data_IF_782786414941
#
_entry.id   IF_782786414941
#
_cell.length_a   1.000
_cell.length_b   1.000
_cell.length_c   1.000
_cell.angle_alpha   90.00
_cell.angle_beta   90.00
_cell.angle_gamma   90.00
#
_symmetry.space_group_name_H-M   'P 1'
#
loop_
_entity.id
_entity.type
_entity.pdbx_description
1 polymer ?
#
# COMPACT_ATOMS: atom_id res chain seq x y z
N UNK A 1 2.89 12.07 11.75
CA UNK A 1 2.70 11.64 10.38
C UNK A 1 4.58 11.73 9.94
N UNK A 2 4.49 10.22 8.34
CA UNK A 2 5.65 10.04 8.28
C UNK A 2 6.74 10.84 7.84
N UNK A 3 6.43 12.11 7.48
CA UNK A 3 7.84 13.03 7.49
C UNK A 3 8.70 13.64 8.54
N UNK A 4 8.12 13.75 9.81
CA UNK A 4 8.71 14.36 10.98
C UNK A 4 9.25 12.53 11.80
N UNK A 5 8.24 11.48 11.56
CA UNK A 5 8.53 9.76 12.18
C UNK A 5 10.16 10.28 11.57
N UNK A 6 10.45 10.08 10.60
CA UNK A 6 11.44 9.36 8.93
C UNK A 6 12.67 10.54 9.73
N UNK A 7 12.58 11.90 10.10
CA UNK A 7 13.54 12.94 10.44
C UNK A 7 13.86 12.47 11.57
N UNK A 8 13.36 12.02 12.59
CA UNK A 8 13.80 11.66 14.24
C UNK A 8 14.28 9.65 13.75
N UNK A 9 14.01 9.17 13.09
CA UNK A 9 14.57 7.77 12.81
C UNK A 9 15.84 8.30 12.20
N UNK A 10 15.99 8.98 11.17
CA UNK A 10 16.91 9.49 10.78
C UNK A 10 18.22 9.96 11.78
N UNK A 11 17.61 11.12 12.63
CA UNK A 11 18.80 11.79 13.28
C UNK A 11 18.96 10.29 14.50
N UNK A 12 18.22 9.49 15.36
CA UNK A 12 18.58 8.34 15.66
C UNK A 12 19.18 7.26 14.89
N UNK A 13 19.35 7.27 14.28
CA UNK A 13 20.33 6.07 13.08
C UNK A 13 21.71 6.75 12.81
N UNK A 14 21.56 8.18 13.34
CA UNK A 14 23.18 8.67 13.32
C UNK A 14 23.76 9.02 14.16
N UNK A 15 22.99 8.73 15.60
CA UNK A 15 23.27 8.56 17.30
C UNK A 15 23.37 7.09 17.40
N UNK A 16 23.26 6.23 16.48
CA UNK A 16 23.88 4.93 16.46
C UNK A 16 22.63 4.17 17.20
N UNK A 17 21.29 4.86 17.40
CA UNK A 17 20.17 3.89 18.22
C UNK A 17 19.07 3.36 16.76
N UNK A 18 18.00 2.69 17.38
CA UNK A 18 16.75 3.10 16.62
C UNK A 18 15.68 3.49 17.51
N UNK A 19 14.43 3.43 16.49
CA UNK A 19 12.74 3.30 17.84
C UNK A 19 13.01 2.25 18.06
N UNK A 20 12.98 1.13 17.77
CA UNK A 20 12.87 0.21 18.41
C UNK A 20 13.81 -0.12 19.58
N UNK A 21 14.76 0.53 19.59
CA UNK A 21 15.49 0.21 20.90
C UNK A 21 15.33 1.30 22.04
N UNK A 22 14.66 2.29 21.34
CA UNK A 22 14.37 3.19 22.10
C UNK A 22 13.02 3.02 23.04
N UNK A 23 11.90 2.35 22.51
CA UNK A 23 10.36 2.02 22.96
C UNK A 23 9.93 3.09 22.31
N UNK A 24 8.31 2.92 22.48
CA UNK A 24 7.23 3.28 21.90
C UNK A 24 7.36 5.30 22.55
N UNK A 25 7.49 5.07 24.03
CA UNK A 25 7.23 5.88 24.89
C UNK A 25 7.69 7.20 24.35
N UNK A 26 9.55 6.30 24.85
CA UNK A 26 10.36 7.53 24.40
C UNK A 26 11.05 8.31 23.43
N UNK A 27 10.31 7.52 22.55
CA UNK A 27 10.38 7.89 21.00
C UNK A 27 9.01 8.97 20.90
N UNK A 28 7.88 8.84 21.48
CA UNK A 28 7.02 9.69 21.41
C UNK A 28 7.46 11.15 22.04
N UNK A 29 8.10 10.41 23.11
CA UNK A 29 8.31 12.08 23.85
C UNK A 29 9.61 13.07 23.12
N UNK A 30 10.54 11.82 22.35
CA UNK A 30 11.41 12.80 21.36
C UNK A 30 11.07 13.49 19.88
N UNK A 31 9.33 13.19 19.63
CA UNK A 31 9.37 13.55 18.54
C UNK A 31 7.93 14.67 18.80
N UNK A 32 8.30 14.53 20.15
CA UNK A 32 6.78 15.66 20.54
C UNK A 32 8.25 17.21 20.81
N UNK A 33 9.34 16.86 21.15
CA UNK A 33 10.66 17.48 21.40
C UNK A 33 11.00 18.22 20.21
N UNK A 34 10.95 17.39 19.45
CA UNK A 34 11.28 17.93 17.65
C UNK A 34 10.88 19.04 17.19
N UNK A 35 8.34 18.78 17.95
CA UNK A 35 7.97 19.56 17.30
C UNK A 35 7.98 20.94 17.24
N UNK A 36 8.47 20.87 19.05
CA UNK A 36 8.22 22.31 19.68
C UNK A 36 9.59 23.17 18.89
N UNK A 37 10.96 22.32 18.79
CA UNK A 37 11.90 23.10 18.33
C UNK A 37 11.83 23.55 16.98
N UNK A 38 10.94 22.62 15.94
CA UNK A 38 10.34 23.36 14.46
C UNK A 38 9.68 23.82 14.74
N UNK A 39 8.60 24.11 15.45
CA UNK A 39 7.18 24.82 15.67
C UNK A 39 7.69 25.96 15.80
N UNK A 40 9.02 26.42 16.66
CA UNK A 40 9.01 27.83 17.51
C UNK A 40 9.85 28.26 16.05
N UNK A 41 11.01 27.89 15.06
CA UNK A 41 11.91 27.94 14.26
C UNK A 41 10.80 28.76 13.05
N UNK A 42 9.66 27.87 12.75
CA UNK A 42 8.73 27.71 11.75
C UNK A 42 8.09 29.57 12.14
N UNK A 43 7.53 29.35 13.14
CA UNK A 43 7.06 30.76 14.28
C UNK A 43 7.57 32.29 13.81
N UNK A 44 8.94 31.36 14.26
CA UNK A 44 9.87 33.25 14.12
C UNK A 44 10.06 33.26 12.36
N UNK A 45 10.07 32.55 11.68
CA UNK A 45 10.62 32.42 10.23
C UNK A 45 9.27 33.38 9.37
N UNK A 46 7.75 33.12 10.07
CA UNK A 46 6.58 33.91 9.84
C UNK A 46 6.39 34.83 10.45
N UNK A 47 6.92 35.42 11.77
CA UNK A 47 6.93 36.83 12.51
C UNK A 47 8.32 37.17 11.61
N UNK A 48 9.16 36.90 11.04
CA UNK A 48 10.45 37.69 10.38
C UNK A 48 9.79 37.77 8.91
N UNK A 49 9.17 37.16 8.23
CA UNK A 49 8.11 37.85 6.73
C UNK A 49 7.26 38.58 7.32
N UNK A 50 7.04 39.18 8.09
CA UNK A 50 5.58 39.92 8.61
C UNK A 50 3.84 39.26 8.49
N UNK A 51 4.49 38.20 8.25
CA UNK A 51 2.55 36.92 8.18
C UNK A 51 1.81 37.40 9.58
N UNK A 52 0.45 38.48 8.67
CA UNK A 52 -0.50 38.56 10.09
C UNK A 52 -1.33 37.96 9.86
N UNK A 53 -1.21 36.53 10.49
CA UNK A 53 -2.41 35.33 10.65
C UNK A 53 -2.71 35.70 12.11
N UNK A 54 -3.86 35.02 12.46
CA UNK A 54 -4.18 35.48 13.83
C UNK A 54 -4.24 34.58 14.81
N UNK A 55 -2.77 34.50 15.58
CA UNK A 55 -2.10 33.40 16.18
C UNK A 55 -2.69 33.01 17.25
N UNK A 56 -3.44 33.80 17.47
CA UNK A 56 -4.80 33.54 19.13
C UNK A 56 -5.12 32.19 18.77
N UNK A 57 -5.16 31.70 17.48
CA UNK A 57 -5.37 30.99 17.41
C UNK A 57 -4.62 29.88 16.08
N UNK A 58 -4.06 29.89 17.11
CA UNK A 58 -2.88 28.57 16.29
C UNK A 58 -3.40 27.47 16.88
N UNK A 59 -3.47 26.95 15.72
CA UNK A 59 -3.94 25.00 15.59
C UNK A 59 -2.95 24.27 15.11
N UNK A 60 -2.62 23.09 15.67
CA UNK A 60 -1.81 21.97 15.69
C UNK A 60 -2.29 20.84 15.39
N UNK A 61 -1.78 19.62 14.25
CA UNK A 61 -3.16 18.60 13.59
C UNK A 61 -3.23 17.74 14.78
N UNK A 62 -2.07 17.28 15.95
CA UNK A 62 -1.82 16.50 16.89
C UNK A 62 -2.38 17.94 18.39
N UNK A 63 -3.11 18.19 18.11
CA UNK A 63 -3.64 19.44 19.54
C UNK A 63 -5.19 18.34 20.17
N UNK A 64 -5.47 18.96 21.14
CA UNK A 64 -6.88 18.41 21.86
C UNK A 64 -7.95 18.66 20.55
N UNK A 65 -8.03 19.88 20.36
CA UNK A 65 -9.17 20.39 19.75
C UNK A 65 -9.28 19.41 18.22
N UNK A 66 -8.56 19.58 17.52
CA UNK A 66 -8.32 18.45 16.18
C UNK A 66 -7.96 17.21 16.63
N UNK A 67 -7.37 16.62 17.18
CA UNK A 67 -7.67 15.17 18.00
C UNK A 67 -8.84 15.01 17.94
N UNK A 68 -9.87 15.60 18.62
CA UNK A 68 -11.01 15.32 18.95
C UNK A 68 -12.57 15.08 17.23
N UNK A 69 -11.58 16.42 16.44
CA UNK A 69 -12.82 16.12 15.00
C UNK A 69 -12.04 14.99 14.21
N UNK A 70 -10.95 14.60 14.53
CA UNK A 70 -10.13 13.69 13.63
C UNK A 70 -11.21 12.49 13.54
N UNK A 71 -11.42 12.06 15.38
CA UNK A 71 -11.82 10.75 15.83
C UNK A 71 -13.34 10.91 15.36
N UNK A 72 -14.35 12.21 15.11
CA UNK A 72 -15.54 12.49 14.71
C UNK A 72 -15.35 11.96 13.66
N UNK A 73 -15.14 12.57 12.94
CA UNK A 73 -14.54 12.30 11.35
C UNK A 73 -14.66 10.87 11.46
N UNK A 74 -13.53 10.02 11.58
CA UNK A 74 -13.70 8.94 11.40
C UNK A 74 -14.37 8.00 11.72
N UNK A 75 -15.21 7.69 13.06
CA UNK A 75 -16.47 7.56 13.49
C UNK A 75 -17.60 7.12 12.48
N UNK A 76 -18.12 8.80 12.43
CA UNK A 76 -18.87 9.27 11.35
C UNK A 76 -19.09 8.64 9.73
N UNK A 77 -17.62 8.74 9.35
CA UNK A 77 -17.85 8.04 7.91
C UNK A 77 -17.76 6.45 8.09
N UNK A 78 -17.40 5.88 9.27
CA UNK A 78 -17.47 4.48 9.65
C UNK A 78 -18.65 3.97 9.64
N UNK A 79 -19.48 4.99 10.39
CA UNK A 79 -20.91 4.70 10.39
C UNK A 79 -21.66 4.86 9.49
N UNK A 80 -21.57 5.64 8.44
CA UNK A 80 -22.17 5.97 7.28
C UNK A 80 -21.71 4.77 6.12
N UNK A 81 -20.54 4.29 6.89
CA UNK A 81 -20.61 2.81 5.48
C UNK A 81 -19.35 2.92 4.22
N UNK A 82 -18.57 4.68 4.74
CA UNK A 82 -17.58 4.98 3.98
C UNK A 82 -16.33 4.59 4.15
N UNK A 83 -16.29 4.52 5.34
CA UNK A 83 -14.66 3.62 6.19
C UNK A 83 -14.95 2.16 6.59
N UNK A 84 -14.29 1.38 5.83
CA UNK A 84 -14.42 -0.09 6.28
C UNK A 84 -12.89 -0.70 6.54
N UNK A 85 -12.78 -1.49 7.73
CA UNK A 85 -12.02 -2.70 7.58
C UNK A 85 -11.72 -3.74 6.43
N UNK A 86 -10.49 -4.25 5.75
CA UNK A 86 -10.87 -4.96 4.27
C UNK A 86 -9.03 -5.19 4.03
N UNK A 87 -9.15 -6.03 3.43
CA UNK A 87 -8.07 -6.95 2.88
C UNK A 87 -7.70 -5.95 1.64
N UNK A 88 -6.58 -5.14 0.96
CA UNK A 88 -6.43 -4.54 -0.28
C UNK A 88 -5.10 -4.94 -0.37
N UNK A 89 -4.64 -4.80 -1.64
CA UNK A 89 -3.07 -4.82 -2.26
C UNK A 89 -2.65 -3.59 -1.49
N UNK A 90 -1.48 -2.79 -1.05
CA UNK A 90 -1.27 -1.80 -0.35
C UNK A 90 0.61 -1.25 -1.13
N UNK A 91 0.93 -0.54 -1.30
CA UNK A 91 2.17 -0.18 -1.45
C UNK A 91 2.85 -0.05 0.02
N UNK A 92 3.66 -0.92 0.13
CA UNK A 92 4.22 -1.22 1.58
C UNK A 92 5.65 -0.49 1.31
N UNK A 93 6.02 0.12 1.98
CA UNK A 93 7.49 0.68 2.22
C UNK A 93 8.43 -0.45 3.10
N UNK A 94 9.10 -0.52 2.69
CA UNK A 94 10.06 -1.94 3.06
C UNK A 94 11.15 -1.62 4.46
N UNK A 95 11.45 -0.22 3.99
CA UNK A 95 12.63 0.47 5.24
C UNK A 95 12.00 1.05 5.79
N UNK A 96 10.85 2.18 5.87
CA UNK A 96 10.30 2.43 6.63
C UNK A 96 8.87 1.48 7.48
N UNK A 97 8.75 0.30 6.86
CA UNK A 97 8.00 -0.56 7.58
C UNK A 97 6.26 -0.10 7.41
N UNK A 98 6.21 0.67 7.05
CA UNK A 98 4.48 1.32 6.97
C UNK A 98 3.86 0.94 5.41
N UNK A 99 2.30 1.39 5.33
CA UNK A 99 1.91 0.92 4.07
C UNK A 99 1.85 2.77 3.71
N UNK A 100 2.03 3.10 2.47
CA UNK A 100 2.00 4.97 1.97
C UNK A 100 0.80 4.50 0.39
N UNK A 101 -0.17 6.16 0.75
CA UNK A 101 -0.88 5.66 -0.17
C UNK A 101 -0.16 6.11 -1.63
N UNK A 102 -1.05 6.00 -2.64
CA UNK A 102 -0.66 5.84 -4.23
C UNK A 102 -0.12 7.47 -4.45
N UNK A 103 -0.43 8.50 -3.77
CA UNK A 103 -0.07 9.58 -4.11
C UNK A 103 1.42 9.75 -3.41
N UNK A 104 1.70 8.97 -2.50
CA UNK A 104 2.75 9.04 -1.96
C UNK A 104 4.19 8.21 -2.52
N UNK A 105 4.10 7.45 -3.52
CA UNK A 105 4.27 6.90 -4.98
C UNK A 105 4.74 7.66 -6.00
N UNK A 106 6.13 7.66 -6.01
CA UNK A 106 6.34 8.03 -7.43
C UNK A 106 6.90 7.49 -8.41
N UNK A 107 6.32 7.42 -9.56
CA UNK A 107 6.67 6.54 -11.03
C UNK A 107 7.51 6.83 -11.44
N UNK A 108 9.16 6.26 -11.58
CA UNK A 108 10.09 6.06 -12.07
C UNK A 108 10.59 5.20 -13.17
N UNK A 109 11.25 5.26 -14.29
CA UNK A 109 11.82 4.76 -15.27
C UNK A 109 12.77 4.12 -15.01
N UNK A 110 12.99 3.14 -14.93
CA UNK A 110 14.03 1.79 -14.66
C UNK A 110 14.65 0.96 -15.37
N UNK A 111 15.88 1.02 -15.82
CA UNK A 111 16.63 -0.21 -16.42
C UNK A 111 16.35 -1.41 -16.26
N UNK A 112 15.80 -2.71 -16.42
CA UNK A 112 15.49 -4.02 -16.12
C UNK A 112 15.42 -5.29 -17.02
N UNK A 113 15.00 -5.76 -17.12
CA UNK A 113 15.23 -6.91 -17.57
C UNK A 113 13.64 -7.72 -17.54
N UNK A 114 13.16 -8.24 -18.89
CA UNK A 114 12.10 -9.22 -18.72
C UNK A 114 12.47 -10.47 -18.91
N UNK A 115 12.44 -11.08 -18.62
CA UNK A 115 12.75 -12.68 -17.97
C UNK A 115 11.59 -13.68 -18.99
N UNK A 116 11.76 -14.40 -19.79
CA UNK A 116 10.95 -15.38 -20.43
C UNK A 116 11.09 -16.72 -19.74
N UNK A 117 10.26 -17.15 -18.85
CA UNK A 117 10.36 -18.31 -18.37
C UNK A 117 9.54 -19.75 -18.50
N UNK A 118 10.09 -20.87 -18.78
CA UNK A 118 9.12 -21.92 -19.42
C UNK A 118 8.71 -22.89 -17.71
N UNK A 119 7.35 -23.15 -17.95
CA UNK A 119 5.83 -23.53 -17.41
C UNK A 119 6.16 -24.72 -18.00
N UNK A 120 6.26 -25.73 -17.70
CA UNK A 120 6.16 -27.22 -17.70
C UNK A 120 4.41 -27.57 -17.92
N UNK A 121 3.69 -28.42 -18.66
CA UNK A 121 2.45 -28.58 -18.75
C UNK A 121 2.39 -30.17 -18.30
N UNK A 122 1.60 -30.53 -16.97
CA UNK A 122 1.38 -31.60 -15.77
C UNK A 122 0.71 -32.83 -17.12
N UNK A 123 1.61 -33.94 -16.92
CA UNK A 123 1.19 -35.11 -18.39
C UNK A 123 1.14 -34.29 -19.81
N UNK A 124 2.05 -33.25 -19.97
CA UNK A 124 2.18 -33.52 -21.33
C UNK A 124 3.89 -33.14 -21.80
N UNK A 125 4.01 -33.36 -23.01
CA UNK A 125 5.70 -32.88 -23.67
C UNK A 125 5.37 -31.52 -23.71
N UNK A 126 4.50 -30.91 -23.19
CA UNK A 126 4.18 -29.11 -23.72
C UNK A 126 4.88 -28.34 -22.94
N UNK A 127 5.53 -27.09 -22.81
CA UNK A 127 5.82 -25.89 -22.17
C UNK A 127 5.79 -24.94 -22.50
N UNK A 128 4.93 -24.63 -21.78
CA UNK A 128 4.31 -22.60 -22.01
C UNK A 128 5.27 -21.88 -21.31
N UNK A 129 5.54 -20.55 -21.84
CA UNK A 129 6.70 -19.39 -21.71
C UNK A 129 5.76 -18.49 -21.35
N UNK A 130 6.04 -17.59 -20.18
CA UNK A 130 5.31 -16.62 -19.34
C UNK A 130 6.67 -15.69 -19.36
N UNK A 131 6.24 -14.43 -19.27
CA UNK A 131 6.88 -13.05 -19.47
C UNK A 131 6.96 -12.43 -17.69
N UNK A 132 7.76 -11.93 -17.18
CA UNK A 132 7.67 -10.99 -15.69
C UNK A 132 9.19 -10.15 -15.97
N UNK A 133 9.08 -8.98 -15.36
CA UNK A 133 10.19 -8.55 -15.06
C UNK A 133 10.99 -8.77 -13.41
N UNK A 134 9.93 -9.48 -12.54
CA UNK A 134 9.76 -10.09 -11.23
C UNK A 134 10.17 -11.68 -11.02
N UNK A 135 10.70 -12.16 -11.41
CA UNK A 135 10.86 -13.81 -11.56
C UNK A 135 11.29 -14.39 -10.35
N UNK A 136 11.38 -13.25 -9.00
CA UNK A 136 11.39 -13.86 -7.85
C UNK A 136 10.21 -13.77 -7.53
N UNK A 137 8.80 -12.88 -7.47
CA UNK A 137 7.30 -13.16 -7.24
C UNK A 137 7.30 -14.35 -7.68
N UNK A 138 7.80 -14.97 -8.76
CA UNK A 138 7.20 -16.21 -9.57
C UNK A 138 6.79 -17.19 -8.26
N UNK A 139 7.63 -17.49 -7.50
CA UNK A 139 8.00 -18.29 -6.07
C UNK A 139 6.00 -18.43 -5.98
N UNK A 140 5.79 -17.26 -5.55
CA UNK A 140 4.30 -16.98 -4.89
C UNK A 140 3.12 -17.33 -5.82
N UNK A 141 3.38 -17.78 -7.35
CA UNK A 141 2.69 -17.67 -8.26
C UNK A 141 1.16 -18.90 -8.23
N UNK A 142 -0.11 -18.62 -8.25
CA UNK A 142 -0.79 -19.68 -8.41
C UNK A 142 -1.61 -20.03 -9.50
N UNK A 143 -1.60 -18.78 -10.37
CA UNK A 143 -2.10 -19.29 -11.87
C UNK A 143 -1.53 -18.93 -12.97
N UNK A 144 -1.83 -18.57 -13.95
CA UNK A 144 -1.39 -18.96 -15.14
C UNK A 144 -1.93 -18.34 -16.12
N UNK A 145 -2.55 -17.22 -16.10
CA UNK A 145 -3.53 -16.66 -17.29
C UNK A 145 -3.38 -16.39 -18.64
N UNK A 146 -4.82 -16.70 -19.25
CA UNK A 146 -5.34 -16.51 -20.67
C UNK A 146 -6.34 -15.61 -20.98
N UNK A 147 -6.32 -14.79 -22.04
CA UNK A 147 -7.32 -14.25 -22.75
C UNK A 147 -8.64 -15.04 -23.20
N UNK A 148 -9.99 -14.90 -22.28
CA UNK A 148 -10.77 -15.58 -22.92
C UNK A 148 -11.09 -16.27 -24.59
N UNK A 149 -11.01 -15.43 -25.37
CA UNK A 149 -11.01 -15.25 -27.05
C UNK A 149 -9.26 -15.81 -27.48
N UNK A 150 -8.61 -16.03 -26.28
CA UNK A 150 -7.39 -16.37 -27.22
C UNK A 150 -7.28 -18.30 -27.70
N UNK A 151 -7.53 -18.46 -28.80
CA UNK A 151 -7.93 -19.71 -29.28
C UNK A 151 -6.49 -20.62 -28.97
N UNK A 152 -5.35 -19.78 -29.09
CA UNK A 152 -3.87 -20.66 -28.85
C UNK A 152 -3.83 -21.82 -27.38
N UNK A 153 -4.52 -21.28 -26.23
CA UNK A 153 -4.61 -21.40 -25.01
C UNK A 153 -5.58 -22.00 -24.52
N UNK A 154 -7.12 -22.32 -25.10
CA UNK A 154 -8.50 -22.62 -24.43
C UNK A 154 -8.34 -23.88 -24.46
N UNK A 155 -7.35 -25.24 -25.00
CA UNK A 155 -6.82 -26.53 -25.13
C UNK A 155 -5.97 -26.29 -23.32
N UNK A 156 -6.15 -25.38 -22.69
CA UNK A 156 -5.10 -25.43 -21.68
C UNK A 156 -6.02 -25.51 -20.13
N UNK A 157 -7.24 -24.73 -20.23
CA UNK A 157 -8.37 -24.65 -19.42
C UNK A 157 -8.68 -25.73 -18.23
N UNK A 158 -8.45 -27.05 -18.54
CA UNK A 158 -8.45 -28.03 -17.20
C UNK A 158 -7.20 -28.63 -17.26
N UNK A 159 -5.78 -28.14 -17.90
CA UNK A 159 -4.49 -28.67 -17.20
C UNK A 159 -3.78 -28.13 -16.42
N UNK A 160 -2.76 -28.30 -15.42
CA UNK A 160 -2.10 -27.52 -15.04
C UNK A 160 -0.73 -27.45 -15.34
N UNK A 161 0.23 -25.93 -15.25
CA UNK A 161 1.46 -26.15 -15.05
C UNK A 161 2.09 -26.46 -14.32
N UNK A 162 3.62 -26.44 -13.57
CA UNK A 162 4.13 -27.02 -13.06
C UNK A 162 5.16 -25.44 -12.80
N UNK A 163 5.14 -25.11 -11.63
CA UNK A 163 5.55 -23.94 -11.29
C UNK A 163 7.12 -24.25 -10.84
N UNK A 164 8.40 -24.16 -11.84
CA UNK A 164 9.68 -23.94 -11.93
C UNK A 164 10.37 -23.80 -10.23
N UNK A 165 11.08 -24.76 -10.28
CA UNK A 165 11.89 -24.66 -8.34
C UNK A 165 10.92 -24.77 -7.41
N UNK A 166 9.44 -24.35 -6.96
CA UNK A 166 8.75 -25.04 -5.84
C UNK A 166 8.28 -26.29 -6.55
N UNK A 167 7.55 -26.68 -7.74
CA UNK A 167 7.17 -27.65 -8.01
C UNK A 167 5.36 -27.72 -7.76
N UNK A 168 4.71 -26.29 -7.24
CA UNK A 168 3.28 -26.20 -7.48
C UNK A 168 2.73 -26.68 -8.24
N UNK A 169 1.83 -27.03 -8.19
CA UNK A 169 0.56 -27.14 -9.21
C UNK A 169 -0.40 -26.12 -9.68
N UNK A 170 -0.39 -25.36 -11.19
CA UNK A 170 -0.90 -23.83 -10.95
C UNK A 170 -2.14 -24.13 -12.15
N UNK A 171 -3.02 -23.64 -11.97
CA UNK A 171 -4.38 -23.56 -12.75
C UNK A 171 -4.48 -22.93 -14.00
N UNK A 172 -4.92 -23.30 -15.40
CA UNK A 172 -5.23 -22.12 -15.86
C UNK A 172 -6.19 -21.47 -15.68
N UNK A 173 -6.12 -20.40 -15.77
CA UNK A 173 -7.44 -18.86 -15.82
C UNK A 173 -7.47 -18.55 -17.10
N UNK A 174 -9.17 -18.35 -17.54
CA UNK A 174 -9.54 -17.59 -18.67
C UNK A 174 -9.79 -16.05 -18.16
N UNK A 175 -9.59 -14.61 -18.36
CA UNK A 175 -9.53 -13.63 -17.48
C UNK A 175 -9.43 -12.76 -18.89
N UNK A 176 -10.19 -11.34 -19.11
CA UNK A 176 -10.59 -10.13 -20.04
C UNK A 176 -9.33 -9.44 -19.68
N UNK A 177 -8.58 -9.47 -18.69
CA UNK A 177 -7.70 -8.23 -18.07
C UNK A 177 -6.06 -8.21 -18.99
N UNK A 178 -6.28 -10.05 -19.55
CA UNK A 178 -4.70 -10.59 -20.34
C UNK A 178 -5.09 -10.12 -21.55
N UNK A 179 -3.28 -9.14 -22.18
CA UNK A 179 -3.31 -8.66 -23.47
C UNK A 179 -3.09 -10.11 -23.94
N UNK A 180 -3.89 -10.34 -25.42
CA UNK A 180 -3.15 -11.45 -26.08
C UNK A 180 -2.14 -10.96 -26.78
N UNK A 181 -1.98 -10.01 -27.18
CA UNK A 181 -0.49 -8.96 -27.97
C UNK A 181 0.39 -9.13 -27.11
N UNK A 182 0.90 -9.05 -25.86
CA UNK A 182 1.69 -8.64 -24.82
C UNK A 182 2.39 -9.98 -24.88
N UNK A 183 4.01 -10.06 -24.69
CA UNK A 183 4.98 -11.34 -24.42
C UNK A 183 4.37 -12.35 -24.91
N UNK A 184 4.15 -13.54 -24.92
CA UNK A 184 3.54 -14.88 -25.27
C UNK A 184 2.11 -14.73 -25.36
N UNK A 185 1.07 -13.86 -24.49
CA UNK A 185 -0.56 -13.97 -24.24
C UNK A 185 -0.69 -14.45 -23.32
N UNK A 186 0.51 -15.04 -22.57
CA UNK A 186 0.53 -15.78 -21.29
C UNK A 186 1.08 -15.10 -19.86
N UNK A 187 0.43 -14.92 -18.82
CA UNK A 187 0.29 -14.36 -17.92
C UNK A 187 0.52 -15.20 -16.20
N UNK A 188 1.94 -14.65 -15.81
CA UNK A 188 1.59 -15.98 -14.43
C UNK A 188 0.99 -14.68 -13.51
N UNK A 189 0.02 -15.48 -12.75
CA UNK A 189 -0.74 -14.66 -11.84
C UNK A 189 -0.04 -14.86 -9.98
N UNK A 190 0.53 -13.65 -9.27
CA UNK A 190 0.99 -13.68 -8.25
C UNK A 190 0.04 -12.99 -6.75
N UNK A 191 -0.55 -13.24 -6.79
CA UNK A 191 -2.15 -12.24 -6.26
C UNK A 191 -1.77 -11.93 -5.05
N UNK A 192 -0.71 -11.92 -4.48
CA UNK A 192 0.06 -11.36 -3.39
C UNK A 192 0.92 -9.99 -3.52
N UNK A 193 1.66 -9.71 -5.17
CA UNK A 193 2.63 -9.50 -5.06
C UNK A 193 2.05 -8.28 -6.29
N UNK A 194 1.12 -8.47 -6.46
CA UNK A 194 0.81 -7.20 -7.80
C UNK A 194 -0.83 -6.97 -7.94
N UNK A 195 -0.91 -5.85 -8.04
CA UNK A 195 -2.44 -5.13 -7.72
C UNK A 195 -3.47 -5.61 -8.96
N UNK A 196 -2.94 -6.14 -10.12
CA UNK A 196 -3.82 -6.75 -11.39
C UNK A 196 -4.15 -8.22 -11.27
N UNK A 197 -3.15 -8.59 -10.52
CA UNK A 197 -2.91 -10.12 -10.06
C UNK A 197 -3.75 -10.26 -8.90
N UNK A 198 -3.68 -9.45 -7.94
CA UNK A 198 -4.61 -9.82 -6.84
C UNK A 198 -6.80 -9.85 -7.69
N UNK A 199 -6.62 -8.85 -8.11
CA UNK A 199 -7.44 -8.79 -8.52
C UNK A 199 -8.40 -9.71 -9.18
N UNK A 200 -7.18 -10.21 -9.93
CA UNK A 200 -7.71 -11.86 -10.87
C UNK A 200 -7.76 -13.08 -9.48
N UNK A 201 -7.21 -12.80 -9.00
CA UNK A 201 -7.05 -13.76 -7.73
C UNK A 201 -8.45 -13.51 -7.13
N UNK A 202 -8.77 -12.53 -6.87
CA UNK A 202 -10.14 -12.29 -6.14
C UNK A 202 -11.37 -13.24 -6.86
N UNK A 203 -11.11 -12.34 -8.67
CA UNK A 203 -12.42 -13.12 -9.52
C UNK A 203 -12.31 -14.38 -9.42
N UNK A 204 -10.66 -15.11 -9.31
CA UNK A 204 -10.81 -16.47 -9.74
C UNK A 204 -10.76 -17.60 -8.65
N UNK A 205 -10.84 -17.19 -7.46
CA UNK A 205 -10.77 -17.64 -6.01
C UNK A 205 -9.49 -18.14 -6.04
N UNK A 206 -8.26 -17.81 -6.47
CA UNK A 206 -6.65 -18.22 -6.13
C UNK A 206 -6.19 -17.85 -4.40
N UNK A 207 -5.26 -18.84 -4.64
CA UNK A 207 -4.63 -18.84 -3.41
C UNK A 207 -3.89 -17.37 -2.87
N UNK A 208 -3.34 -16.91 -2.06
CA UNK A 208 -2.85 -15.46 -1.64
C UNK A 208 -1.79 -16.01 -1.14
N UNK A 209 -0.25 -16.13 -1.76
CA UNK A 209 0.93 -17.12 -1.73
C UNK A 209 1.72 -15.77 -1.21
N UNK A 210 2.02 -15.47 0.01
CA UNK A 210 3.34 -14.27 0.21
C UNK A 210 4.35 -14.96 0.95
N UNK A 211 5.57 -14.97 -0.67
CA UNK A 211 6.60 -15.25 -0.69
C UNK A 211 7.97 -14.04 -0.64
N UNK A 212 7.14 -12.48 -0.13
CA UNK A 212 8.11 -11.24 0.34
C UNK A 212 7.19 -11.03 1.65
N UNK A 213 8.44 -11.10 2.51
CA UNK A 213 7.39 -10.32 3.69
C UNK A 213 7.81 -8.84 4.19
N UNK A 214 7.40 -8.36 5.26
CA UNK A 214 6.90 -6.70 5.49
C UNK A 214 8.54 -6.05 5.46
N UNK A 215 9.77 -6.77 5.68
CA UNK A 215 11.00 -6.29 5.85
C UNK A 215 11.59 -6.46 4.66
N UNK A 216 10.81 -6.89 3.09
CA UNK A 216 11.31 -7.33 2.06
C UNK A 216 12.47 -8.18 1.56
N UNK A 217 12.25 -8.98 2.76
CA UNK A 217 13.10 -10.86 2.34
C UNK A 217 12.04 -11.78 2.30
N UNK A 218 12.34 -12.57 2.12
CA UNK A 218 12.05 -13.81 1.16
C UNK A 218 11.33 -14.71 2.27
N UNK A 219 10.45 -14.89 2.58
CA UNK A 219 9.24 -15.80 3.42
C UNK A 219 9.81 -17.11 3.50
N UNK A 220 9.23 -18.37 4.25
CA UNK A 220 9.36 -19.30 4.09
C UNK A 220 8.54 -20.29 2.56
N UNK A 221 8.14 -19.25 2.51
CA UNK A 221 7.35 -19.56 0.94
C UNK A 221 7.65 -19.80 -0.08
N UNK A 222 9.32 -18.88 0.49
CA UNK A 222 9.96 -19.07 -1.15
C UNK A 222 10.96 -19.89 -1.01
N UNK A 223 10.99 -21.20 -0.23
CA UNK A 223 11.43 -22.05 -0.41
C UNK A 223 12.80 -21.81 0.06
N UNK A 224 13.64 -22.49 -0.98
CA UNK A 224 15.51 -22.40 -0.87
C UNK A 224 16.03 -21.07 -0.68
N UNK A 225 15.01 -19.91 -1.27
CA UNK A 225 15.25 -18.69 -1.45
C UNK A 225 14.93 -17.99 0.15
N UNK A 226 14.52 -18.62 1.20
CA UNK A 226 13.98 -17.53 2.32
C UNK A 226 14.76 -16.95 3.04
N UNK A 227 14.79 -15.42 3.71
CA UNK A 227 15.77 -14.91 4.84
C UNK A 227 16.32 -14.42 3.86
N UNK A 228 16.60 -14.79 2.36
CA UNK A 228 17.07 -13.55 1.49
C UNK A 228 16.36 -12.40 1.28
N UNK A 229 17.26 -11.28 1.07
CA UNK A 229 17.16 -10.21 0.15
C UNK A 229 16.26 -10.11 -0.81
N UNK A 230 15.24 -9.58 -1.29
CA UNK A 230 14.18 -9.89 -2.50
C UNK A 230 15.16 -9.66 -3.70
N UNK A 231 16.18 -8.59 -3.85
CA UNK A 231 16.79 -7.99 -4.60
C UNK A 231 18.13 -9.34 -5.00
N UNK A 232 18.71 -9.92 -3.61
CA UNK A 232 19.68 -11.17 -3.57
C UNK A 232 18.95 -12.48 -4.11
N UNK A 233 17.44 -12.59 -3.84
CA UNK A 233 16.74 -13.87 -3.84
C UNK A 233 16.07 -13.23 -5.76
N UNK A 234 16.02 -12.46 -6.65
CA UNK A 234 16.32 -12.16 -7.79
C UNK A 234 17.27 -13.31 -8.62
N UNK A 235 18.24 -12.69 -8.01
CA UNK A 235 19.92 -13.06 -8.82
C UNK A 235 19.82 -14.25 -8.81
N UNK A 236 19.19 -15.27 -7.86
CA UNK A 236 19.51 -16.53 -7.19
C UNK A 236 18.40 -17.49 -8.07
N UNK A 237 17.48 -16.59 -8.20
CA UNK A 237 16.16 -17.50 -8.71
C UNK A 237 16.46 -17.08 -10.21
N UNK A 238 17.00 -16.04 -10.91
CA UNK A 238 17.34 -16.39 -12.09
C UNK A 238 18.45 -17.06 -12.66
N UNK A 239 19.52 -17.49 -11.45
CA UNK A 239 20.56 -18.47 -11.82
C UNK A 239 20.03 -19.84 -11.61
N UNK A 240 19.45 -20.25 -10.79
CA UNK A 240 18.90 -21.29 -10.60
C UNK A 240 17.65 -21.88 -11.79
N UNK A 241 16.73 -20.76 -12.07
CA UNK A 241 16.39 -21.02 -13.21
C UNK A 241 16.98 -21.16 -14.62
N UNK A 242 18.52 -20.75 -15.05
CA UNK A 242 19.31 -20.89 -15.85
C UNK A 242 19.83 -22.26 -15.51
N UNK A 243 20.25 -22.86 -14.55
CA UNK A 243 20.71 -24.31 -14.66
C UNK A 243 19.41 -25.38 -14.40
N UNK A 244 18.43 -25.01 -14.28
CA UNK A 244 17.33 -26.07 -14.76
C UNK A 244 16.49 -25.74 -15.90
N UNK A 245 17.22 -25.17 -16.91
CA UNK A 245 17.32 -24.66 -18.22
C UNK A 245 15.24 -24.18 -18.32
N UNK A 246 14.93 -23.67 -17.17
CA UNK A 246 13.24 -22.91 -17.33
C UNK A 246 13.84 -21.46 -17.51
N UNK A 247 14.86 -20.83 -17.56
CA UNK A 247 15.02 -19.81 -18.02
C UNK A 247 15.03 -19.48 -19.68
N UNK A 248 14.03 -19.07 -20.50
CA UNK A 248 14.46 -19.42 -22.06
C UNK A 248 15.04 -17.89 -22.66
N UNK A 249 14.77 -16.87 -22.20
CA UNK A 249 15.20 -16.03 -22.81
C UNK A 249 15.51 -14.55 -21.75
N UNK A 250 16.19 -13.49 -21.75
CA UNK A 250 16.57 -12.45 -21.39
C UNK A 250 16.36 -11.35 -21.72
N UNK A 251 15.34 -9.75 -21.97
CA UNK A 251 15.58 -8.84 -22.72
C UNK A 251 15.80 -7.76 -21.76
N UNK A 252 16.68 -6.69 -22.15
CA UNK A 252 16.25 -4.99 -21.75
C UNK A 252 15.26 -5.11 -21.63
N UNK A 253 14.77 -4.17 -20.51
CA UNK A 253 13.08 -3.92 -20.42
C UNK A 253 13.09 -2.52 -19.95
N UNK A 254 12.57 -1.28 -20.08
CA UNK A 254 12.66 -0.23 -19.36
C UNK A 254 10.78 -0.38 -19.07
N UNK A 255 10.73 -0.03 -17.51
CA UNK A 255 9.59 0.25 -17.03
C UNK A 255 9.48 1.11 -15.84
N UNK A 256 8.63 1.08 -15.61
CA UNK A 256 7.91 2.34 -14.77
C UNK A 256 7.82 1.62 -13.23
N UNK A 257 8.55 1.80 -12.15
CA UNK A 257 8.47 0.94 -10.85
C UNK A 257 8.30 2.73 -9.85
N UNK A 258 7.29 1.92 -9.24
CA UNK A 258 6.76 2.64 -8.03
C UNK A 258 8.05 3.41 -6.87
N UNK A 259 8.18 3.87 -6.04
CA UNK A 259 9.57 4.55 -5.41
C UNK A 259 8.66 5.53 -4.36
N UNK A 260 8.77 5.08 -2.82
CA UNK A 260 8.45 6.17 -1.61
C UNK A 260 8.92 7.80 -2.01
N UNK A 261 8.02 8.09 -2.05
CA UNK A 261 8.56 9.77 -2.39
C UNK A 261 9.56 10.08 -1.07
N UNK A 262 9.17 9.36 0.38
CA UNK A 262 10.18 9.73 1.34
C UNK A 262 11.65 9.11 1.01
N UNK A 263 11.25 7.47 1.08
CA UNK A 263 12.99 7.20 1.71
C UNK A 263 13.21 7.37 -0.38
N UNK A 264 12.64 6.92 -0.97
CA UNK A 264 13.20 6.58 -2.70
C UNK A 264 13.39 5.52 -2.70
N UNK A 265 13.16 4.47 -1.77
CA UNK A 265 13.08 2.84 -2.19
C UNK A 265 11.92 2.41 -3.11
N UNK A 266 12.37 1.52 -3.96
CA UNK A 266 11.32 0.66 -4.68
C UNK A 266 9.87 0.27 -3.80
N UNK A 267 8.90 0.45 -3.83
CA UNK A 267 7.91 0.16 -3.08
C UNK A 267 7.28 -1.44 -3.11
N UNK A 268 7.28 -1.93 -2.33
CA UNK A 268 6.67 -3.81 -2.52
C UNK A 268 4.70 -3.45 -2.53
N UNK A 269 3.99 -3.94 -3.57
CA UNK A 269 2.70 -4.58 -3.34
C UNK A 269 2.68 -5.46 -2.39
N UNK A 270 1.67 -5.54 -1.73
CA UNK A 270 1.35 -6.08 -0.07
C UNK A 270 -0.38 -6.36 0.14
N UNK A 271 -0.64 -7.59 0.05
CA UNK A 271 -1.83 -7.66 0.56
C UNK A 271 -1.65 -7.78 2.19
N UNK A 272 -2.78 -6.60 2.57
CA UNK A 272 -2.95 -6.08 4.01
C UNK A 272 -4.41 -5.96 4.33
N UNK A 273 -4.89 -6.16 5.62
CA UNK A 273 -5.77 -5.63 6.25
C UNK A 273 -5.76 -4.33 6.97
N UNK A 274 -6.33 -3.20 6.13
CA UNK A 274 -5.91 -2.07 6.57
C UNK A 274 -6.96 -1.15 6.43
N UNK A 275 -7.51 0.65 7.25
CA UNK A 275 -8.48 0.71 6.65
C UNK A 275 -8.69 1.56 5.49
N UNK A 276 -9.59 1.60 5.02
CA UNK A 276 -9.61 2.29 3.66
C UNK A 276 -11.15 3.21 3.81
N UNK A 277 -10.99 4.35 2.80
CA UNK A 277 -12.08 5.30 2.38
C UNK A 277 -12.80 5.23 1.72
N UNK A 278 -13.85 4.92 1.34
CA UNK A 278 -14.28 5.10 -0.15
C UNK A 278 -14.87 6.65 -0.43
N UNK A 279 -13.74 7.42 -0.96
CA UNK A 279 -14.28 8.27 -1.58
C UNK A 279 -14.60 8.55 -2.75
N UNK A 280 -15.36 7.66 -3.65
CA UNK A 280 -16.25 7.54 -4.63
C UNK A 280 -16.82 9.23 -5.29
N UNK A 281 -17.64 8.72 -3.81
CA UNK A 281 -18.72 9.43 -3.86
C UNK A 281 -17.98 11.63 -3.43
N UNK A 282 -17.02 11.41 -2.76
CA UNK A 282 -16.45 12.73 -2.17
C UNK A 282 -16.31 13.27 -3.76
N UNK A 283 -15.15 12.83 -4.04
CA UNK A 283 -14.45 12.80 -5.61
C UNK A 283 -15.93 13.61 -6.72
N UNK A 284 -17.04 12.58 -6.68
CA UNK A 284 -18.04 13.01 -7.31
C UNK A 284 -18.51 14.43 -7.04
N UNK A 285 -19.01 14.44 -5.79
CA UNK A 285 -19.35 15.84 -5.31
C UNK A 285 -18.37 17.07 -5.82
N UNK A 286 -16.85 17.13 -5.49
CA UNK A 286 -15.63 17.84 -5.40
C UNK A 286 -15.91 18.11 -7.33
N UNK A 287 -15.88 17.58 -8.24
CA UNK A 287 -16.02 17.75 -9.65
C UNK A 287 -17.52 18.52 -9.93
N UNK A 288 -18.49 18.10 -9.40
CA UNK A 288 -19.70 18.59 -9.44
C UNK A 288 -19.82 20.21 -9.13
N UNK A 289 -18.91 20.91 -8.51
CA UNK A 289 -18.75 21.88 -7.65
C UNK A 289 -17.87 22.43 -8.67
N UNK A 290 -17.07 22.09 -9.53
CA UNK A 290 -16.52 22.88 -9.88
C UNK A 290 -17.55 23.24 -11.12
N UNK A 291 -17.77 22.11 -11.81
CA UNK A 291 -18.93 21.90 -12.99
C UNK A 291 -19.87 23.24 -12.66
N UNK A 292 -20.61 23.38 -11.49
CA UNK A 292 -21.66 24.18 -11.04
C UNK A 292 -21.37 25.34 -10.73
N UNK A 293 -19.65 25.72 -10.96
CA UNK A 293 -19.34 26.90 -10.39
C UNK A 293 -19.46 27.35 -8.74
N UNK A 294 -19.25 25.82 -7.67
CA UNK A 294 -19.75 26.39 -6.45
C UNK A 294 -17.79 26.37 -6.05
N UNK A 295 -16.97 25.78 -6.70
CA UNK A 295 -15.69 26.11 -6.71
C UNK A 295 -14.92 26.60 -7.77
N UNK A 296 -13.93 27.44 -7.38
CA UNK A 296 -13.50 28.03 -8.47
C UNK A 296 -11.64 27.78 -8.65
N UNK A 297 -11.07 26.71 -9.22
CA UNK A 297 -9.92 26.56 -9.59
C UNK A 297 -8.45 27.46 -10.24
N UNK A 298 -7.88 27.61 -9.59
CA UNK A 298 -6.99 29.12 -10.24
C UNK A 298 -5.58 28.70 -10.24
N UNK A 299 -5.09 28.86 -11.62
CA UNK A 299 -5.31 28.71 -12.89
C UNK A 299 -6.48 27.81 -13.30
N UNK A 300 -7.37 28.19 -14.13
CA UNK A 300 -8.18 27.72 -14.99
C UNK A 300 -7.87 26.39 -16.04
N UNK A 301 -6.37 26.13 -15.85
CA UNK A 301 -5.98 25.47 -16.47
C UNK A 301 -5.45 23.93 -15.62
N UNK A 302 -6.26 24.22 -14.63
CA UNK A 302 -6.07 22.98 -13.27
C UNK A 302 -7.14 21.88 -13.42
N UNK A 303 -8.23 22.66 -14.19
CA UNK A 303 -9.73 21.97 -14.17
C UNK A 303 -9.32 20.48 -15.12
N UNK A 304 -8.79 20.22 -15.94
CA UNK A 304 -8.45 18.78 -16.69
C UNK A 304 -7.85 17.97 -15.53
N UNK A 305 -6.57 18.53 -14.77
CA UNK A 305 -5.84 17.73 -14.18
C UNK A 305 -6.51 17.06 -12.88
N UNK A 306 -7.33 18.16 -12.32
CA UNK A 306 -8.73 17.64 -10.97
C UNK A 306 -9.24 16.92 -11.59
N UNK A 307 -9.89 16.83 -12.79
CA UNK A 307 -10.94 16.21 -13.13
C UNK A 307 -10.24 15.08 -13.44
N UNK A 308 -9.11 14.78 -14.10
CA UNK A 308 -8.34 13.48 -14.30
C UNK A 308 -7.99 12.19 -13.31
N UNK A 309 -7.57 13.43 -11.79
CA UNK A 309 -7.35 12.68 -10.39
C UNK A 309 -8.58 12.05 -9.91
N UNK A 310 -9.96 13.19 -10.00
CA UNK A 310 -10.95 12.56 -9.06
C UNK A 310 -11.99 11.72 -10.09
N UNK A 311 -11.30 11.59 -11.39
CA UNK A 311 -12.50 10.27 -11.68
C UNK A 311 -12.09 9.12 -11.86
N UNK A 312 -10.59 8.70 -11.49
CA UNK A 312 -9.76 7.62 -11.04
C UNK A 312 -9.65 7.15 -10.13
N UNK A 313 -9.81 8.03 -9.22
CA UNK A 313 -9.84 8.22 -7.90
C UNK A 313 -10.20 6.51 -7.12
N UNK A 314 -9.15 6.04 -6.28
CA UNK A 314 -9.28 4.83 -6.06
C UNK A 314 -9.64 4.72 -3.75
N UNK A 315 -10.27 3.35 -3.84
CA UNK A 315 -10.41 3.39 -2.13
C UNK A 315 -8.95 3.77 -1.39
N UNK A 316 -9.23 5.04 -0.63
CA UNK A 316 -7.98 5.55 0.07
C UNK A 316 -7.86 4.73 1.52
N UNK A 317 -6.56 3.88 1.24
CA UNK A 317 -6.03 3.59 2.91
C UNK A 317 -5.59 4.43 3.62
N UNK A 318 -5.98 4.98 4.54
CA UNK A 318 -5.92 5.69 5.95
C UNK A 318 -5.49 5.23 6.80
N UNK A 319 -4.40 3.78 7.45
CA UNK A 319 -4.14 3.69 8.54
C UNK A 319 -2.51 3.73 7.95
N UNK A 320 -2.15 3.75 9.06
CA UNK A 320 -0.54 3.53 8.63
C UNK A 320 0.36 2.83 10.05
N UNK A 321 1.36 2.18 9.77
CA UNK A 321 2.06 1.63 10.96
C UNK A 321 3.14 2.33 11.66
N UNK A 322 2.44 3.33 11.97
CA UNK A 322 3.84 4.39 12.61
C UNK A 322 3.48 4.75 13.76
N UNK A 323 4.05 5.19 14.67
CA UNK A 323 3.92 5.78 16.49
C UNK A 323 3.26 6.82 15.99
N UNK A 324 3.94 7.87 14.98
CA UNK A 324 3.51 8.88 15.54
C UNK A 324 2.29 9.43 14.64
N UNK A 325 1.35 9.99 14.92
CA UNK A 325 -0.37 10.23 13.88
C UNK A 325 -1.43 9.97 15.25
N UNK A 326 -2.93 10.40 14.67
CA UNK A 326 -3.65 10.17 15.45
C UNK A 326 -4.20 8.32 15.30
N UNK A 327 -4.03 8.13 16.61
CA UNK A 327 -4.68 6.49 16.76
C UNK A 327 -5.64 6.04 16.40
N UNK A 328 -6.25 5.25 15.83
CA UNK A 328 -7.33 4.55 14.83
C UNK A 328 -8.06 4.26 16.53
N UNK A 329 -9.37 5.22 16.24
CA UNK A 329 -10.56 4.83 17.50
C UNK A 329 -11.22 3.47 17.17
N UNK A 330 -10.67 2.67 16.93
CA UNK A 330 -11.16 0.99 16.86
C UNK A 330 -10.37 0.22 17.87
N UNK A 331 -11.42 -0.44 18.21
CA UNK A 331 -11.09 -1.81 19.99
C UNK A 331 -11.55 -3.12 19.31
N UNK A 332 -10.99 -4.30 19.44
CA UNK A 332 -10.81 -5.53 18.98
C UNK A 332 -11.10 -6.41 20.51
N UNK A 333 -11.94 -7.19 20.56
CA UNK A 333 -12.76 -7.67 21.51
C UNK A 333 -11.88 -9.62 21.73
N UNK A 334 -11.89 -9.58 22.65
CA UNK A 334 -11.20 -11.28 22.69
C UNK A 334 -11.61 -12.27 21.41
N UNK A 335 -13.15 -12.23 21.27
CA UNK A 335 -13.42 -12.78 20.53
C UNK A 335 -13.27 -12.41 18.96
N UNK A 336 -12.21 -11.38 18.38
CA UNK A 336 -12.02 -10.77 17.04
C UNK A 336 -12.99 -9.88 16.94
N UNK A 337 -13.81 -9.67 17.40
CA UNK A 337 -15.45 -8.16 17.20
C UNK A 337 -14.01 -7.15 17.25
N UNK A 338 -14.62 -6.41 16.03
CA UNK A 338 -14.22 -4.85 15.49
C UNK A 338 -15.10 -3.83 16.27
N UNK A 339 -14.62 -2.67 17.10
CA UNK A 339 -15.98 -2.08 17.74
C UNK A 339 -15.13 -0.61 17.17
N UNK A 340 -15.75 0.04 16.72
CA UNK A 340 -15.80 1.75 15.96
C UNK A 340 -16.05 2.72 17.66
N UNK A 341 -15.45 3.68 18.04
CA UNK A 341 -16.00 4.43 19.05
C UNK A 341 -15.26 5.59 19.23
N UNK A 342 -15.78 6.90 19.60
CA UNK A 342 -15.36 7.98 19.75
C UNK A 342 -14.52 7.71 21.08
N UNK A 343 -14.79 7.22 21.85
CA UNK A 343 -14.08 6.48 23.19
C UNK A 343 -13.75 5.06 23.58
N UNK A 344 -12.73 4.79 24.48
CA UNK A 344 -12.87 3.81 25.57
C UNK A 344 -14.11 3.61 25.81
N UNK A 345 -14.59 4.06 26.97
CA UNK A 345 -15.95 3.97 27.78
C UNK A 345 -17.13 3.66 26.69
N UNK A 346 -17.23 4.31 25.39
CA UNK A 346 -18.13 4.48 23.88
C UNK A 346 -17.96 3.00 23.74
N UNK A 347 -16.75 2.43 23.35
CA UNK A 347 -16.03 1.18 23.15
C UNK A 347 -16.50 0.06 24.06
N UNK A 348 -16.57 0.47 25.05
CA UNK A 348 -16.78 -0.93 26.79
C UNK A 348 -18.08 -0.75 26.27
N UNK A 349 -18.84 0.31 26.10
CA UNK A 349 -20.59 -0.05 26.47
C UNK A 349 -20.98 -0.21 25.22
N UNK A 350 -20.26 -0.63 23.65
CA UNK A 350 -20.55 -1.33 22.99
C UNK A 350 -20.17 -2.47 22.91
N UNK A 351 -19.07 -2.57 22.91
CA UNK A 351 -18.56 -3.93 23.38
C UNK A 351 -18.94 -5.07 24.68
N UNK A 352 -19.83 -4.37 25.96
CA UNK A 352 -19.97 -5.47 26.74
C UNK A 352 -18.73 -5.82 27.70
N UNK A 353 -17.35 -5.56 27.27
CA UNK A 353 -16.33 -5.80 27.77
C UNK A 353 -15.22 -5.25 27.90
N UNK A 354 -14.47 -4.98 28.96
CA UNK A 354 -13.30 -4.43 29.28
C UNK A 354 -11.80 -4.40 28.60
N UNK A 355 -12.07 -5.86 28.22
CA UNK A 355 -10.85 -6.72 27.21
C UNK A 355 -10.58 -6.14 26.27
N UNK A 356 -10.38 -4.80 26.20
CA UNK A 356 -10.20 -4.15 24.88
C UNK A 356 -9.04 -3.83 23.93
N UNK A 357 -8.36 -4.20 23.34
CA UNK A 357 -7.13 -3.71 22.21
C UNK A 357 -7.49 -3.06 21.42
N UNK A 358 -6.98 -1.93 21.82
CA UNK A 358 -6.87 -0.75 20.42
C UNK A 358 -6.45 -0.88 19.25
N UNK A 359 -6.63 -0.80 17.68
CA UNK A 359 -5.79 -1.00 17.32
C UNK A 359 -4.48 0.19 17.32
N UNK A 360 -3.05 -0.80 17.31
CA UNK A 360 -2.17 0.16 17.40
C UNK A 360 -1.44 1.22 15.82
N UNK A 361 -2.18 0.72 14.73
CA UNK A 361 -2.33 1.89 14.02
C UNK A 361 -2.29 3.18 14.07
N UNK A 362 -2.01 4.15 13.49
CA UNK A 362 -2.37 5.80 13.08
C UNK A 362 -3.22 5.94 11.90
N UNK A 363 -3.58 7.57 11.57
CA UNK A 363 -4.63 7.44 10.67
C UNK A 363 -3.31 8.44 10.25
N UNK A 364 -3.32 8.46 8.36
CA UNK A 364 -2.48 9.09 7.81
C UNK A 364 -2.89 10.56 7.89
N UNK A 365 -1.49 11.41 7.86
CA UNK A 365 -1.44 12.95 8.18
C UNK A 365 -2.53 13.85 7.13
N UNK A 366 -2.96 12.77 6.04
CA UNK A 366 -3.60 13.55 4.87
C UNK A 366 -4.84 13.69 5.30
N UNK A 367 -5.15 12.56 6.42
CA UNK A 367 -6.50 12.26 6.75
C UNK A 367 -7.08 13.40 7.90
N UNK A 368 -5.97 13.78 8.74
CA UNK A 368 -6.59 15.04 9.88
C UNK A 368 -6.23 16.20 8.78
N UNK A 369 -5.10 16.41 8.01
CA UNK A 369 -5.29 17.82 7.19
C UNK A 369 -6.21 17.89 5.93
N UNK A 370 -6.74 16.92 5.46
CA UNK A 370 -8.04 16.76 4.89
C UNK A 370 -9.35 17.87 5.71
N UNK A 371 -9.28 17.72 7.09
CA UNK A 371 -10.28 18.07 8.03
C UNK A 371 -10.03 19.49 8.33
N UNK A 372 -9.15 20.16 7.93
CA UNK A 372 -8.50 21.81 8.53
C UNK A 372 -9.54 22.79 8.24
N UNK A 373 -10.61 22.68 7.01
CA UNK A 373 -11.44 23.63 7.01
C UNK A 373 -12.89 23.77 8.15
N UNK A 374 -12.37 22.47 8.75
CA UNK A 374 -13.38 21.81 9.91
C UNK A 374 -12.60 22.25 11.36
N UNK A 375 -11.47 21.83 11.60
CA UNK A 375 -11.16 21.33 12.64
C UNK A 375 -10.42 22.39 13.14
N UNK A 376 -10.08 23.86 12.46
CA UNK A 376 -9.62 25.08 13.21
C UNK A 376 -10.66 25.95 13.74
N UNK A 377 -12.03 26.08 13.33
CA UNK A 377 -13.20 26.77 13.63
C UNK A 377 -13.96 25.88 14.60
N UNK A 378 -13.47 24.55 15.66
CA UNK A 378 -14.29 23.60 16.67
C UNK A 378 -15.24 23.05 15.81
#
# INVERSE_FOLDING_TARGET
>A
GIATQLMVERALEAEGSSRLELGREAFLERMWSWKEDYQGNIRRQLDLLGASCDWSRERFTLDEGLSEAVKEAFVRLYEEGLIYHGEYLVNWSPGLHTAISDLEVEMKEVKGHLYHLAYPVEGSDQTIVVATTRPETMLGDTAVAFHPEDERYQHLKDKHAVLPLVGRRLRFIADDFVDREFGTGLVKVTPFHDPNDFQMGKRHDLPMVQVIGRDGRMTEEAGEFAGLDRFEARRKVVERLKETGALIKVEDHLHNVGHSQRSGEPVEPLVSTQWFCDVSGMARRALEAVEKGELTLVPDSWDKTWAHWLENIQPWCISRQLWWGHQIPAWTTPSGELVVARSFDEAVAKAGTEELVQDPDVLDTWFSSALWPFSTLG
#
